data_IF_488849966576
#
_entry.id   IF_488849966576
#
_cell.length_a   1.000
_cell.length_b   1.000
_cell.length_c   1.000
_cell.angle_alpha   90.00
_cell.angle_beta   90.00
_cell.angle_gamma   90.00
#
_symmetry.space_group_name_H-M   'P 1'
#
loop_
_entity.id
_entity.type
_entity.pdbx_description
1 polymer ?
#
# COMPACT_ATOMS: atom_id res chain seq x y z
N UNK A 1 11.18 -14.57 0.78
CA UNK A 1 11.06 -13.61 2.05
C UNK A 1 11.96 -12.46 0.93
N UNK A 2 12.96 -12.27 0.30
CA UNK A 2 13.76 -10.93 -0.32
C UNK A 2 12.79 -10.20 -0.61
N UNK A 3 12.06 -10.68 -1.62
CA UNK A 3 10.38 -9.76 -2.09
C UNK A 3 10.26 -9.17 -0.89
N UNK A 4 9.71 -9.32 -0.27
CA UNK A 4 8.77 -8.72 0.92
C UNK A 4 9.82 -7.99 1.82
N UNK A 5 11.05 -7.97 1.81
CA UNK A 5 12.07 -7.19 2.42
C UNK A 5 12.47 -6.31 1.57
N UNK A 6 12.78 -6.51 0.27
CA UNK A 6 12.58 -5.66 -1.10
C UNK A 6 11.58 -4.68 -0.94
N UNK A 7 10.59 -4.49 -0.77
CA UNK A 7 10.10 -4.01 -0.98
C UNK A 7 9.06 -3.06 0.43
N UNK A 8 9.48 -3.91 1.67
CA UNK A 8 9.84 -2.83 2.65
C UNK A 8 10.99 -2.28 2.41
N UNK A 9 12.15 -2.10 2.23
CA UNK A 9 12.98 -1.09 2.14
C UNK A 9 12.91 -0.30 1.08
N UNK A 10 12.03 -0.56 -0.17
CA UNK A 10 11.53 0.75 -0.79
C UNK A 10 10.88 1.33 -0.54
N UNK A 11 9.65 0.89 -0.13
CA UNK A 11 8.30 1.71 0.90
C UNK A 11 9.10 2.39 1.72
N UNK A 12 10.13 2.32 2.21
CA UNK A 12 10.63 3.43 3.83
C UNK A 12 11.92 4.39 2.63
N UNK A 13 12.12 3.77 1.94
CA UNK A 13 13.03 4.56 0.86
C UNK A 13 12.65 5.88 0.37
N UNK A 14 11.24 5.46 -0.90
CA UNK A 14 10.42 6.43 -1.17
C UNK A 14 9.63 7.52 -0.89
N UNK A 15 9.02 7.53 0.63
CA UNK A 15 8.78 8.71 0.99
C UNK A 15 10.01 9.59 1.16
N UNK A 16 10.84 9.23 1.35
CA UNK A 16 12.09 10.20 2.19
C UNK A 16 12.60 10.64 0.38
N UNK A 17 12.61 10.12 -0.49
CA UNK A 17 13.41 11.13 -2.08
C UNK A 17 11.87 11.36 -2.38
N UNK A 18 10.59 11.50 -2.35
CA UNK A 18 9.38 11.97 -2.49
C UNK A 18 9.15 13.08 -1.18
N UNK A 19 10.01 13.27 -0.52
CA UNK A 19 9.64 14.42 0.98
C UNK A 19 8.90 15.58 0.36
N UNK A 20 9.38 16.25 -1.20
CA UNK A 20 8.65 17.79 -1.98
C UNK A 20 7.64 17.54 -2.04
N UNK A 21 6.95 16.81 -2.10
CA UNK A 21 5.46 16.13 -2.24
C UNK A 21 4.47 16.56 -0.77
N UNK A 22 5.80 16.17 0.15
CA UNK A 22 5.14 15.80 1.21
C UNK A 22 5.58 16.96 2.46
N UNK A 23 5.32 18.50 2.17
CA UNK A 23 6.12 19.42 2.46
C UNK A 23 5.41 19.70 4.40
N UNK A 24 4.87 19.48 4.67
CA UNK A 24 4.21 18.98 5.53
C UNK A 24 4.46 17.69 6.93
N UNK A 25 5.35 16.78 6.30
CA UNK A 25 5.62 15.33 7.01
C UNK A 25 6.98 15.53 7.50
N UNK A 26 7.16 15.73 9.07
CA UNK A 26 8.65 15.53 9.38
C UNK A 26 9.08 13.77 9.02
N UNK A 27 10.21 13.92 9.80
CA UNK A 27 11.14 12.31 9.71
C UNK A 27 9.97 11.26 10.06
N UNK A 28 9.53 11.23 11.38
CA UNK A 28 8.50 10.42 11.75
C UNK A 28 7.00 9.62 11.03
N UNK A 29 6.94 11.20 10.30
CA UNK A 29 5.65 11.12 9.23
C UNK A 29 5.95 10.10 7.58
N UNK A 30 7.44 10.55 7.17
CA UNK A 30 7.61 9.92 6.93
C UNK A 30 8.17 7.99 6.82
N UNK A 31 8.67 7.81 7.73
CA UNK A 31 8.49 6.95 8.67
C UNK A 31 7.62 5.95 8.76
N UNK A 32 6.31 6.46 9.27
CA UNK A 32 5.19 6.05 9.08
C UNK A 32 4.76 5.63 7.60
N UNK A 33 4.93 6.69 6.84
CA UNK A 33 3.85 6.56 5.64
C UNK A 33 4.86 5.58 4.96
N UNK A 34 6.11 5.04 5.15
CA UNK A 34 6.96 3.90 4.28
C UNK A 34 6.40 2.86 5.24
N UNK A 35 6.11 2.47 6.56
CA UNK A 35 5.63 1.00 7.55
C UNK A 35 4.52 0.97 7.01
N UNK A 36 3.32 2.05 6.61
CA UNK A 36 1.88 2.01 5.95
C UNK A 36 2.03 1.20 4.75
N UNK A 37 2.94 1.67 3.60
CA UNK A 37 2.67 1.22 2.53
C UNK A 37 3.38 -0.23 2.40
N UNK A 38 4.58 -0.11 3.18
CA UNK A 38 5.49 -1.56 3.17
C UNK A 38 4.39 -2.56 4.02
N UNK A 39 3.76 -2.40 4.98
CA UNK A 39 3.43 -3.52 5.43
C UNK A 39 1.83 -3.53 5.61
N UNK A 40 1.15 -2.46 5.08
CA UNK A 40 0.13 -2.41 4.39
C UNK A 40 -0.44 -3.21 3.59
N UNK A 41 0.37 -2.78 1.87
CA UNK A 41 0.53 -3.09 0.89
C UNK A 41 0.95 -5.00 1.12
N UNK A 42 1.44 -5.32 1.44
CA UNK A 42 1.67 -7.04 1.85
C UNK A 42 0.66 -6.94 2.62
N UNK A 43 -0.10 -6.86 3.56
CA UNK A 43 -1.04 -7.21 3.94
C UNK A 43 -2.48 -7.10 3.02
N UNK A 44 -2.59 -6.47 2.42
CA UNK A 44 -3.60 -6.28 1.58
C UNK A 44 -3.37 -7.24 0.35
N UNK A 45 -2.34 -6.95 -0.03
CA UNK A 45 -2.47 -8.75 -1.30
C UNK A 45 -2.71 -9.85 -0.92
N UNK A 46 -1.64 -9.82 0.23
CA UNK A 46 -2.33 -11.68 1.30
C UNK A 46 -3.80 -11.65 1.65
N UNK A 47 -4.22 -10.75 1.96
CA UNK A 47 -5.87 -10.56 2.43
C UNK A 47 -6.84 -11.13 1.31
N UNK A 48 -6.14 -10.10 -0.21
CA UNK A 48 -7.68 -10.60 -1.55
C UNK A 48 -7.01 -11.95 -2.04
N UNK A 49 -5.36 -12.24 -1.51
CA UNK A 49 -5.06 -13.69 -2.17
C UNK A 49 -5.80 -14.62 -1.56
N UNK A 50 -5.95 -14.93 0.12
CA UNK A 50 -6.80 -15.64 0.92
C UNK A 50 -7.78 -15.89 0.28
N UNK A 51 -8.67 -14.56 0.42
CA UNK A 51 -10.30 -14.91 -0.52
C UNK A 51 -10.36 -15.41 -1.63
N UNK A 52 -9.40 -14.84 -2.53
CA UNK A 52 -9.28 -16.10 -4.15
C UNK A 52 -9.15 -17.25 -4.00
N UNK A 53 -8.28 -17.67 -2.75
CA UNK A 53 -7.99 -19.36 -2.86
C UNK A 53 -9.30 -20.10 -2.05
N UNK A 54 -10.39 -19.15 -0.99
CA UNK A 54 -11.29 -19.85 -0.68
C UNK A 54 -12.12 -20.07 -1.59
N UNK A 55 -12.58 -19.29 -2.70
CA UNK A 55 -13.47 -18.94 -3.81
C UNK A 55 -13.15 -19.70 -5.25
N UNK A 56 -11.59 -20.91 -5.31
CA UNK A 56 -11.50 -21.01 -6.39
C UNK A 56 -10.84 -20.63 -7.16
N UNK A 57 -10.82 -19.50 -7.46
CA UNK A 57 -10.19 -18.91 -8.29
C UNK A 57 -9.50 -17.89 -8.52
N UNK A 58 -8.14 -17.78 -9.31
CA UNK A 58 -6.99 -17.24 -9.66
C UNK A 58 -6.83 -15.59 -9.49
N UNK A 59 -7.65 -14.90 -10.44
CA UNK A 59 -8.29 -13.88 -10.65
C UNK A 59 -9.25 -13.21 -10.44
N UNK A 60 -9.80 -12.15 -9.86
CA UNK A 60 -11.19 -11.83 -9.56
C UNK A 60 -11.86 -11.11 -10.59
N UNK A 61 -11.43 -11.20 -11.81
CA UNK A 61 -12.13 -10.96 -12.92
C UNK A 61 -11.07 -10.68 -14.33
N UNK A 62 -11.86 -10.55 -15.57
CA UNK A 62 -11.29 -10.42 -16.91
C UNK A 62 -11.49 -9.37 -17.77
N UNK A 63 -11.56 -7.90 -16.92
CA UNK A 63 -11.38 -6.71 -16.81
C UNK A 63 -10.80 -5.94 -17.68
N UNK A 64 -9.49 -6.42 -17.84
CA UNK A 64 -8.12 -6.22 -18.45
C UNK A 64 -7.26 -7.00 -18.81
N UNK A 65 -7.59 -6.88 -20.59
CA UNK A 65 -6.72 -8.19 -21.17
C UNK A 65 -5.59 -8.05 -20.78
N UNK A 66 -4.88 -9.29 -20.38
CA UNK A 66 -3.92 -9.92 -20.13
C UNK A 66 -3.47 -9.29 -18.43
N UNK A 67 -4.01 -8.70 -17.83
CA UNK A 67 -4.00 -7.98 -16.53
C UNK A 67 -4.40 -8.19 -15.22
N UNK A 68 -5.51 -9.45 -15.65
CA UNK A 68 -6.09 -9.91 -14.68
C UNK A 68 -7.94 -8.71 -14.54
N UNK A 69 -7.93 -8.66 -13.07
CA UNK A 69 -9.48 -8.21 -12.75
C UNK A 69 -8.65 -6.58 -11.82
N UNK A 70 -9.73 -5.56 -11.80
CA UNK A 70 -10.00 -4.74 -11.58
C UNK A 70 -8.98 -4.58 -9.94
N UNK A 71 -10.11 -5.81 -9.17
CA UNK A 71 -9.37 -6.13 -7.70
C UNK A 71 -8.32 -6.36 -7.52
N UNK A 72 -7.47 -7.00 -8.51
CA UNK A 72 -6.48 -7.88 -8.24
C UNK A 72 -4.79 -6.38 -8.66
N UNK A 73 -5.28 -5.24 -8.64
CA UNK A 73 -4.85 -3.80 -9.42
C UNK A 73 -4.67 -3.36 -7.89
N UNK A 74 -5.77 -3.50 -6.77
CA UNK A 74 -5.98 -2.76 -5.85
C UNK A 74 -5.93 -3.38 -4.78
N UNK A 75 -5.46 -4.31 -4.63
CA UNK A 75 -5.65 -5.44 -3.30
C UNK A 75 -4.91 -5.18 -2.00
N UNK A 76 -3.48 -4.49 -2.60
CA UNK A 76 -2.84 -3.84 -1.67
C UNK A 76 -3.03 -2.05 -1.46
N UNK A 77 -3.78 -1.50 -1.99
CA UNK A 77 -4.58 -0.44 -1.52
C UNK A 77 -5.58 -0.61 -0.50
N UNK A 78 -6.04 -1.39 -0.18
CA UNK A 78 -7.51 -1.86 0.78
C UNK A 78 -6.87 -1.52 2.34
N UNK A 79 -5.40 -1.71 2.60
CA UNK A 79 -5.50 -1.19 3.41
C UNK A 79 -4.26 0.00 4.03
N UNK A 80 -3.82 0.28 2.52
CA UNK A 80 -2.77 1.37 2.60
C UNK A 80 -3.74 3.12 2.29
N UNK A 81 -4.26 2.82 1.48
CA UNK A 81 -5.33 3.70 1.12
C UNK A 81 -5.97 4.91 2.25
N UNK A 82 -7.09 4.05 3.26
CA UNK A 82 -7.28 4.60 4.26
C UNK A 82 -6.63 4.81 5.54
N UNK A 83 -5.02 4.54 5.83
CA UNK A 83 -4.19 4.26 6.41
C UNK A 83 -3.82 5.29 6.23
N UNK A 84 -3.37 5.70 4.89
CA UNK A 84 -2.66 6.88 4.90
C UNK A 84 -3.43 8.03 5.00
N UNK A 85 -4.42 7.96 4.19
CA UNK A 85 -5.72 9.16 4.02
C UNK A 85 -5.66 10.12 5.82
N UNK A 86 -5.88 8.88 6.32
CA UNK A 86 -6.06 9.11 7.71
C UNK A 86 -5.08 10.21 9.02
N UNK A 87 -3.89 9.74 8.23
CA UNK A 87 -2.52 9.86 8.89
C UNK A 87 -2.39 11.70 8.34
N UNK A 88 -2.22 11.80 6.85
CA UNK A 88 -2.09 12.68 6.26
C UNK A 88 -3.08 13.74 6.60
N UNK A 89 -4.44 13.64 6.78
CA UNK A 89 -5.29 14.91 6.96
C UNK A 89 -5.69 15.13 8.84
N UNK A 90 -4.82 13.82 9.42
CA UNK A 90 -4.91 14.21 10.87
C UNK A 90 -3.85 15.46 10.82
N UNK A 91 -2.42 15.12 10.30
CA UNK A 91 -1.14 16.29 10.48
C UNK A 91 -1.38 17.11 10.01
N UNK A 92 -2.32 17.48 8.83
CA UNK A 92 -2.75 18.43 7.90
C UNK A 92 -3.94 19.47 8.83
N UNK A 93 -4.42 18.72 9.23
CA UNK A 93 -5.38 19.59 10.52
C UNK A 93 -5.27 19.76 11.35
N UNK A 94 -3.89 19.58 11.71
CA UNK A 94 -3.25 20.19 12.92
C UNK A 94 -2.32 21.51 12.98
N UNK A 95 -2.29 22.15 12.23
CA UNK A 95 -1.87 23.27 11.18
C UNK A 95 -3.00 24.21 10.78
#
# INVERSE_FOLDING_TARGET
WEGALGALAVSMLLPWLLRFSFPFFGVWQLVLTGLIVGIGGQLGDLSISVIKRDIGTKDMGGTIPGHGGILDRIDSLIYVAPLFMHMANYYYRLR
#
